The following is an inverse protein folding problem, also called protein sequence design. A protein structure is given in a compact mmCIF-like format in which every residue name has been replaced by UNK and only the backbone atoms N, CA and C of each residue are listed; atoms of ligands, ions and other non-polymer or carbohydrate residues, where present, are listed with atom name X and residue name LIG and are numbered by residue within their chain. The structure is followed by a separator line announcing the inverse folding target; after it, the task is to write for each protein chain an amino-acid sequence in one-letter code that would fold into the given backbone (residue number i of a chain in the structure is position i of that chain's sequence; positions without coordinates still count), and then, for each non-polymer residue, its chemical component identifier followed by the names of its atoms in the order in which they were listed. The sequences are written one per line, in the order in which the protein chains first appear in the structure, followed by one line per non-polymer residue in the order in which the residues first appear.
data_IF_852619878629
#
_entry.id   IF_852619878629
#
_cell.length_a   1.000
_cell.length_b   1.000
_cell.length_c   1.000
_cell.angle_alpha   90.00
_cell.angle_beta   90.00
_cell.angle_gamma   90.00
#
_symmetry.space_group_name_H-M   'P 1'
#
loop_
_entity.id
_entity.type
_entity.pdbx_description
1 polymer ?
#
# COMPACT_ATOMS: atom_id res chain seq x y z
N UNK A 1 9.90 -2.32 38.29
CA UNK A 1 9.25 -3.14 37.63
C UNK A 1 10.13 -3.81 36.22
N UNK A 2 10.16 -4.81 36.09
CA UNK A 2 10.49 -5.42 35.21
C UNK A 2 9.51 -5.69 34.17
N UNK A 3 9.65 -5.20 33.10
CA UNK A 3 8.71 -5.10 31.32
C UNK A 3 8.85 -6.93 31.29
N UNK A 4 8.33 -7.43 31.27
CA UNK A 4 8.07 -8.85 30.47
C UNK A 4 7.67 -8.54 29.32
N UNK A 5 8.18 -8.46 28.29
CA UNK A 5 7.97 -9.07 26.98
C UNK A 5 7.34 -10.06 26.26
N UNK A 6 6.05 -9.96 25.26
CA UNK A 6 5.45 -11.24 24.95
C UNK A 6 6.45 -11.57 23.52
N UNK A 7 6.63 -13.27 23.96
CA UNK A 7 7.08 -13.99 23.16
C UNK A 7 6.38 -14.14 21.36
N UNK A 8 5.23 -13.59 21.33
CA UNK A 8 4.43 -13.25 20.23
C UNK A 8 5.27 -12.73 19.16
N UNK A 9 5.64 -11.17 19.58
CA UNK A 9 6.37 -10.88 19.01
C UNK A 9 7.80 -10.99 18.49
N UNK A 10 8.70 -12.01 18.66
CA UNK A 10 9.54 -12.64 18.36
C UNK A 10 9.82 -13.36 17.38
N UNK A 11 9.74 -12.44 16.12
CA UNK A 11 9.81 -12.92 14.78
C UNK A 11 10.79 -12.23 14.37
N UNK A 12 11.51 -12.53 13.31
CA UNK A 12 12.40 -12.27 12.32
C UNK A 12 12.32 -11.13 12.25
N UNK A 13 12.55 -9.95 11.30
CA UNK A 13 12.56 -8.54 10.67
C UNK A 13 12.74 -8.88 9.35
N UNK A 14 11.79 -8.07 8.77
CA UNK A 14 12.08 -7.67 7.42
C UNK A 14 13.03 -7.72 6.49
N UNK A 15 13.98 -8.29 6.67
CA UNK A 15 15.49 -8.22 6.58
C UNK A 15 15.74 -7.42 4.84
N UNK A 16 14.91 -7.43 4.19
CA UNK A 16 15.06 -6.02 2.89
C UNK A 16 15.10 -4.65 3.43
N UNK A 17 14.64 -4.41 3.97
CA UNK A 17 14.39 -3.26 4.60
C UNK A 17 16.06 -2.93 5.42
N UNK A 18 16.57 -3.69 5.59
CA UNK A 18 18.25 -3.27 6.36
C UNK A 18 19.29 -3.11 4.87
N UNK A 19 18.71 -4.32 3.62
CA UNK A 19 19.64 -3.52 2.48
C UNK A 19 19.11 -2.37 1.43
N UNK A 20 17.93 -2.02 1.94
CA UNK A 20 17.25 -0.85 1.16
C UNK A 20 18.39 0.61 1.91
N UNK A 21 18.19 0.54 3.62
CA UNK A 21 18.25 1.38 3.99
C UNK A 21 20.21 1.48 4.10
N UNK A 22 21.17 0.61 3.91
CA UNK A 22 22.25 0.49 3.56
C UNK A 22 22.35 1.00 2.09
N UNK A 23 21.86 0.83 1.21
CA UNK A 23 21.73 1.37 -0.35
C UNK A 23 21.84 2.91 -0.32
N UNK A 24 20.61 3.26 1.23
CA UNK A 24 20.18 4.69 0.99
C UNK A 24 21.43 5.53 1.64
N UNK A 25 22.21 5.14 2.71
CA UNK A 25 23.33 5.06 3.40
C UNK A 25 24.27 5.45 2.01
N UNK A 26 24.98 4.48 1.81
CA UNK A 26 25.97 5.11 1.13
C UNK A 26 25.68 5.95 -0.44
N UNK A 27 24.23 6.17 -0.94
CA UNK A 27 23.76 7.08 -1.44
C UNK A 27 24.17 8.33 -1.12
N UNK A 28 23.67 8.24 0.08
CA UNK A 28 24.17 9.88 0.58
C UNK A 28 25.78 9.89 1.07
N UNK A 29 26.39 9.32 1.27
CA UNK A 29 27.84 9.80 1.16
C UNK A 29 28.34 9.96 -0.28
N UNK A 30 27.49 9.70 -1.07
CA UNK A 30 28.26 9.97 -2.97
C UNK A 30 28.63 8.50 -3.28
N UNK A 31 28.38 7.46 -2.80
CA UNK A 31 28.91 6.32 -3.22
C UNK A 31 27.78 6.13 -4.68
N UNK A 32 28.27 5.32 -5.93
CA UNK A 32 27.17 4.91 -6.65
C UNK A 32 26.55 3.81 -6.53
N UNK A 33 25.49 3.49 -6.73
CA UNK A 33 24.69 2.46 -5.98
C UNK A 33 24.30 2.34 -7.32
N UNK A 34 23.72 0.85 -7.72
CA UNK A 34 22.40 0.32 -8.48
C UNK A 34 21.77 -0.36 -7.60
N UNK A 35 20.51 0.09 -7.13
CA UNK A 35 19.97 -1.40 -6.08
C UNK A 35 19.20 -1.79 -7.10
N UNK A 36 19.28 -3.03 -6.82
CA UNK A 36 18.71 -4.19 -7.36
C UNK A 36 17.48 -5.00 -6.08
N UNK A 37 17.50 -4.34 -4.67
CA UNK A 37 16.90 -4.93 -4.13
C UNK A 37 15.54 -4.72 -3.38
N UNK A 38 15.05 -3.71 -4.19
CA UNK A 38 13.95 -3.17 -3.69
C UNK A 38 12.39 -3.61 -4.49
N UNK A 39 11.57 -4.33 -3.94
CA UNK A 39 10.18 -4.83 -4.20
C UNK A 39 9.37 -3.97 -4.67
N UNK A 40 9.23 -3.12 -4.68
CA UNK A 40 8.28 -1.75 -5.06
C UNK A 40 8.64 -1.17 -6.78
N UNK A 41 7.69 -0.63 -7.58
CA UNK A 41 7.81 0.14 -8.90
C UNK A 41 8.47 1.16 -8.37
N UNK A 42 9.21 1.77 -9.31
CA UNK A 42 9.90 3.19 -9.59
C UNK A 42 9.02 4.09 -10.07
N UNK A 43 8.09 3.68 -10.63
CA UNK A 43 6.78 4.71 -11.48
C UNK A 43 6.23 5.09 -9.84
N UNK A 44 5.48 6.89 -10.63
CA UNK A 44 4.90 6.60 -9.52
C UNK A 44 3.13 6.25 -9.40
N UNK A 45 2.04 6.61 -8.82
CA UNK A 45 0.57 6.16 -8.62
C UNK A 45 0.72 6.85 -10.18
N UNK A 46 -0.75 6.43 -11.25
CA UNK A 46 -0.95 6.95 -12.14
C UNK A 46 -1.73 8.30 -11.90
N UNK A 47 -1.72 9.00 -12.98
CA UNK A 47 -2.27 10.43 -13.02
C UNK A 47 -3.87 10.57 -12.63
N UNK A 48 -4.18 9.66 -13.08
CA UNK A 48 -5.91 9.84 -12.58
C UNK A 48 -6.56 9.23 -10.92
N UNK A 49 -5.38 8.60 -10.35
CA UNK A 49 -5.22 8.41 -9.11
C UNK A 49 -4.74 9.74 -8.40
N UNK A 50 -3.87 9.84 -8.54
CA UNK A 50 -3.37 11.44 -8.21
C UNK A 50 -3.98 12.87 -8.29
N UNK A 51 -4.82 12.85 -9.64
CA UNK A 51 -5.87 13.65 -9.65
C UNK A 51 -7.46 13.72 -8.62
N UNK A 52 -7.47 12.72 -8.22
CA UNK A 52 -8.59 12.36 -7.82
C UNK A 52 -8.32 12.45 -6.26
N UNK A 53 -7.15 12.19 -5.95
CA UNK A 53 -6.78 12.60 -4.36
C UNK A 53 -6.39 14.11 -4.33
N UNK A 54 -5.99 14.66 -5.03
CA UNK A 54 -6.13 15.99 -4.78
C UNK A 54 -7.55 16.59 -4.86
N UNK A 55 -8.16 16.15 -5.60
CA UNK A 55 -9.70 16.68 -5.75
C UNK A 55 -10.17 16.58 -4.16
N UNK A 56 -10.28 15.49 -3.86
CA UNK A 56 -10.64 14.88 -2.50
C UNK A 56 -10.32 15.75 -1.47
N UNK A 57 -9.03 16.42 -1.33
CA UNK A 57 -8.30 17.12 -0.28
C UNK A 57 -9.13 18.58 -0.40
N UNK A 58 -9.34 18.89 -1.43
CA UNK A 58 -9.73 20.55 -1.82
C UNK A 58 -11.46 20.55 -1.13
N UNK A 59 -12.13 19.43 -1.39
CA UNK A 59 -13.69 19.01 -1.03
C UNK A 59 -13.63 19.02 0.97
N UNK A 60 -12.48 18.41 1.46
CA UNK A 60 -12.16 18.18 3.29
C UNK A 60 -12.88 17.42 3.34
N UNK A 61 -13.85 16.52 2.91
CA UNK A 61 -14.65 15.13 3.23
C UNK A 61 -13.68 14.25 3.51
N UNK A 62 -12.99 14.25 4.23
CA UNK A 62 -11.84 12.85 4.44
C UNK A 62 -12.43 12.48 5.92
N UNK A 63 -13.20 11.44 6.48
CA UNK A 63 -13.46 10.96 7.51
C UNK A 63 -13.74 9.43 7.33
N UNK A 64 -13.76 8.61 8.14
CA UNK A 64 -14.20 7.01 8.50
C UNK A 64 -15.11 6.48 7.27
N UNK A 65 -15.04 5.97 6.82
CA UNK A 65 -15.73 5.07 5.88
C UNK A 65 -16.32 3.73 6.34
N UNK A 66 -17.12 2.82 6.09
CA UNK A 66 -17.80 1.66 6.02
C UNK A 66 -16.54 0.72 6.39
N UNK A 67 -16.71 -0.39 7.27
CA UNK A 67 -15.55 -1.05 7.47
C UNK A 67 -15.16 -1.85 6.70
N UNK A 68 -15.48 -2.25 5.65
CA UNK A 68 -15.25 -3.07 4.73
C UNK A 68 -14.79 -2.11 3.17
N UNK A 69 -14.64 -0.64 3.63
CA UNK A 69 -14.26 0.18 2.83
C UNK A 69 -15.62 0.76 1.63
N UNK A 70 -15.05 1.67 0.91
CA UNK A 70 -16.17 2.70 0.12
C UNK A 70 -16.84 1.75 -0.57
N UNK A 71 -18.29 1.81 -0.86
CA UNK A 71 -18.94 0.94 -1.86
C UNK A 71 -19.10 1.19 -2.94
N UNK A 72 -18.64 2.81 -4.01
CA UNK A 72 -18.30 2.93 -5.07
C UNK A 72 -16.79 2.11 -5.21
N UNK A 73 -16.12 1.77 -4.26
CA UNK A 73 -14.39 1.58 -4.95
C UNK A 73 -14.87 -0.21 -4.81
N UNK A 74 -15.13 -0.94 -3.95
CA UNK A 74 -15.72 -2.22 -3.85
C UNK A 74 -16.57 -2.31 -5.45
N UNK A 75 -17.31 -1.54 -5.56
CA UNK A 75 -18.27 -2.00 -6.56
C UNK A 75 -16.80 -2.04 -8.28
N UNK A 76 -16.42 -1.20 -8.12
CA UNK A 76 -15.32 -0.63 -9.35
C UNK A 76 -14.31 -2.21 -9.11
N UNK A 77 -13.61 -1.87 -8.31
CA UNK A 77 -13.36 -3.70 -8.13
C UNK A 77 -14.27 -5.17 -8.84
N UNK A 78 -15.09 -5.40 -8.17
CA UNK A 78 -15.89 -6.25 -8.72
C UNK A 78 -16.35 -6.02 -10.52
N UNK A 79 -16.41 -4.47 -10.55
CA UNK A 79 -16.63 -4.40 -12.15
C UNK A 79 -14.88 -4.80 -13.01
N UNK A 80 -14.20 -4.73 -12.31
CA UNK A 80 -12.41 -4.73 -12.73
C UNK A 80 -12.26 -6.76 -13.14
N UNK A 81 -12.87 -7.22 -12.23
CA UNK A 81 -13.15 -8.80 -12.41
C UNK A 81 -13.94 -8.97 -13.58
N UNK A 82 -14.84 -8.78 -14.29
CA UNK A 82 -15.96 -8.84 -14.74
C UNK A 82 -15.54 -8.55 -16.15
N UNK A 83 -14.78 -7.37 -16.34
CA UNK A 83 -13.86 -6.71 -17.62
C UNK A 83 -12.67 -7.07 -17.86
N UNK A 84 -11.70 -7.59 -17.24
CA UNK A 84 -10.20 -8.11 -16.83
C UNK A 84 -10.16 -9.56 -16.61
N UNK A 85 -11.42 -10.07 -16.34
CA UNK A 85 -10.66 -11.54 -16.07
C UNK A 85 -11.91 -12.22 -16.47
N UNK A 86 -13.42 -12.26 -17.04
CA UNK A 86 -14.74 -12.49 -17.02
C UNK A 86 -15.16 -13.08 -15.82
N UNK A 87 -15.03 -12.27 -14.60
CA UNK A 87 -16.08 -13.49 -13.73
C UNK A 87 -17.02 -12.07 -13.11
N UNK A 88 -17.88 -12.78 -13.06
CA UNK A 88 -18.87 -12.21 -11.79
C UNK A 88 -18.39 -12.15 -10.78
N UNK A 89 -18.17 -10.80 -9.44
CA UNK A 89 -17.82 -10.77 -8.23
C UNK A 89 -18.65 -10.30 -7.58
N UNK A 90 -19.69 -10.26 -6.85
CA UNK A 90 -20.70 -9.91 -6.22
C UNK A 90 -19.93 -8.78 -5.46
N UNK A 91 -19.96 -7.48 -4.86
CA UNK A 91 -19.29 -6.44 -4.36
C UNK A 91 -19.29 -6.95 -2.89
N UNK A 92 -20.52 -7.54 -2.38
CA UNK A 92 -20.22 -8.11 -1.04
C UNK A 92 -19.23 -8.44 -0.50
N UNK A 93 -18.48 -9.59 -1.48
CA UNK A 93 -17.69 -10.15 -1.24
C UNK A 93 -16.04 -9.06 -1.17
N UNK A 94 -15.83 -8.27 -1.43
CA UNK A 94 -15.09 -7.58 -1.23
C UNK A 94 -14.71 -6.50 -0.42
N UNK A 95 -13.44 -6.62 0.14
CA UNK A 95 -13.13 -5.71 1.36
C UNK A 95 -11.66 -4.60 1.39
N UNK A 96 -11.62 -3.78 1.52
CA UNK A 96 -10.86 -2.82 1.03
C UNK A 96 -10.09 -2.67 2.81
N UNK A 97 -8.73 -3.33 2.30
CA UNK A 97 -7.61 -3.11 3.34
C UNK A 97 -6.84 -1.94 3.59
N UNK A 98 -6.14 -1.57 4.04
CA UNK A 98 -5.04 -1.15 4.69
C UNK A 98 -3.70 -1.94 3.72
N UNK A 99 -3.66 -1.88 2.54
CA UNK A 99 -2.83 -2.74 1.73
C UNK A 99 -1.38 -3.64 2.55
#
# INVERSE_FOLDING_TARGET
MVVSLSHRGNVEPFHAMDVLAEANRLKAQGVPVISMAVGQPSDPAPVGVRAAAAKALEVGRIGYTDTLGLAPLRKAIAGHYADHYGLDVDPGRIAVTTG
#
